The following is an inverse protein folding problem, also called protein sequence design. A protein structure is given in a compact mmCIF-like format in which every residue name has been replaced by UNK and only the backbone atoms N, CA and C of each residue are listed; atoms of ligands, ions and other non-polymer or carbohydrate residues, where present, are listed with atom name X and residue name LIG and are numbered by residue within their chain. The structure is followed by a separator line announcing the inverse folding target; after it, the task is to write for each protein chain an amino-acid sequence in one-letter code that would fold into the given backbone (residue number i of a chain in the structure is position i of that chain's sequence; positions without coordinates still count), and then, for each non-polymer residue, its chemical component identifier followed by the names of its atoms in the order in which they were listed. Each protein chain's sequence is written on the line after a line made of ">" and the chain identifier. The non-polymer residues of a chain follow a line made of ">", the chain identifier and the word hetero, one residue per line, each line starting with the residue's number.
data_IF_577623883151
#
_entry.id   IF_577623883151
#
_cell.length_a   1.000
_cell.length_b   1.000
_cell.length_c   1.000
_cell.angle_alpha   90.00
_cell.angle_beta   90.00
_cell.angle_gamma   90.00
#
_symmetry.space_group_name_H-M   'P 1'
#
loop_
_entity.id
_entity.type
_entity.pdbx_description
1 polymer ?
#
# COMPACT_ATOMS: atom_id res chain seq x y z
N UNK A 1 4.55 22.58 -5.97
CA UNK A 1 3.32 22.52 -6.92
C UNK A 1 2.56 21.03 -7.19
N UNK A 2 1.20 20.64 -6.78
CA UNK A 2 0.27 19.45 -7.01
C UNK A 2 1.06 18.86 -8.55
N UNK A 3 0.85 17.78 -8.55
CA UNK A 3 0.89 17.48 -10.26
C UNK A 3 -0.80 17.16 -10.23
N UNK A 4 -1.83 17.99 -11.07
CA UNK A 4 -3.19 17.45 -10.94
C UNK A 4 -3.31 16.56 -12.26
N UNK A 5 -4.05 15.83 -12.14
CA UNK A 5 -4.58 14.56 -12.85
C UNK A 5 -3.63 14.09 -13.85
N UNK A 6 -2.79 13.34 -12.96
CA UNK A 6 -1.34 12.71 -13.67
C UNK A 6 -1.18 11.26 -13.01
N UNK A 7 -0.92 10.54 -13.53
CA UNK A 7 -0.43 9.04 -13.09
C UNK A 7 0.76 9.24 -12.66
N UNK A 8 1.50 9.19 -11.67
CA UNK A 8 3.24 9.03 -11.34
C UNK A 8 3.60 7.48 -11.27
N UNK A 9 4.25 7.01 -11.95
CA UNK A 9 4.88 5.69 -11.69
C UNK A 9 6.32 5.90 -10.09
N UNK A 10 6.44 4.62 -9.82
CA UNK A 10 7.84 5.24 -8.98
C UNK A 10 7.01 4.57 -7.48
N UNK A 11 8.07 4.52 -6.63
CA UNK A 11 7.79 4.05 -5.02
C UNK A 11 6.99 5.17 -4.25
N UNK A 12 6.13 4.90 -3.74
CA UNK A 12 5.01 5.46 -2.58
C UNK A 12 5.49 6.37 -2.04
N UNK A 13 6.23 6.00 -1.46
CA UNK A 13 6.29 7.01 -0.24
C UNK A 13 7.82 7.70 -0.91
N UNK A 14 8.98 7.84 -1.49
CA UNK A 14 9.36 8.69 -2.45
C UNK A 14 8.43 9.61 -3.13
N UNK A 15 7.47 9.26 -3.83
CA UNK A 15 6.67 10.41 -4.49
C UNK A 15 5.69 10.79 -3.42
N UNK A 16 5.26 10.58 -2.33
CA UNK A 16 4.60 10.92 -1.66
C UNK A 16 5.40 12.24 -0.71
N UNK A 17 6.63 12.29 -0.76
CA UNK A 17 7.72 12.68 -0.09
C UNK A 17 7.92 14.38 -1.17
N UNK A 18 7.75 14.08 -1.88
CA UNK A 18 7.58 15.01 -3.38
C UNK A 18 6.36 16.23 -3.18
N UNK A 19 5.31 15.48 -2.72
CA UNK A 19 3.84 16.49 -3.08
C UNK A 19 4.10 17.22 -1.15
N UNK A 20 3.65 18.70 -1.75
CA UNK A 20 3.66 19.65 -0.22
C UNK A 20 3.11 19.37 1.06
N UNK A 21 2.91 19.16 2.23
CA UNK A 21 2.51 18.67 3.22
C UNK A 21 1.06 19.64 3.31
N UNK A 22 -0.20 18.95 4.01
CA UNK A 22 -0.99 19.19 3.71
C UNK A 22 -2.42 19.80 2.40
N UNK A 23 -1.85 18.85 1.37
CA UNK A 23 -2.26 19.28 0.09
C UNK A 23 -3.42 18.31 -0.38
N UNK A 24 -3.54 16.94 0.42
CA UNK A 24 -4.56 16.57 -0.44
C UNK A 24 -5.37 16.43 0.72
N UNK A 25 -6.87 16.59 -0.65
CA UNK A 25 -7.98 16.00 0.88
C UNK A 25 -8.58 14.85 0.61
N UNK A 26 -8.56 13.48 -0.37
CA UNK A 26 -8.52 12.47 -0.11
C UNK A 26 -7.54 11.71 -0.87
N UNK A 27 -7.38 10.56 -0.07
CA UNK A 27 -6.58 8.98 -0.13
C UNK A 27 -7.37 8.08 -0.26
N UNK A 28 -6.99 7.12 -1.54
CA UNK A 28 -7.56 5.99 -1.59
C UNK A 28 -6.53 4.73 -1.86
N UNK A 29 -5.68 4.16 -0.78
CA UNK A 29 -4.84 3.26 -0.82
C UNK A 29 -5.03 1.96 -1.37
N UNK A 30 -4.53 1.07 -1.83
CA UNK A 30 -4.29 -0.55 -2.35
C UNK A 30 -3.14 -0.94 -2.02
N UNK A 31 -2.66 -0.80 -0.50
CA UNK A 31 -1.16 -1.32 -0.62
C UNK A 31 -1.11 -2.49 -1.01
N UNK A 32 0.33 -3.45 -1.03
CA UNK A 32 0.63 -4.38 -0.74
C UNK A 32 -0.20 -5.42 0.69
N UNK A 33 -0.68 -6.53 0.04
CA UNK A 33 -1.65 -6.84 1.34
C UNK A 33 -0.69 -8.51 2.17
N UNK A 34 0.53 -8.64 2.05
CA UNK A 34 1.64 -9.46 2.52
C UNK A 34 0.81 -11.03 2.55
N UNK A 35 0.27 -11.50 1.64
CA UNK A 35 -0.05 -12.81 1.37
C UNK A 35 0.58 -13.71 2.02
N UNK A 36 0.37 -14.20 3.25
CA UNK A 36 0.99 -15.04 3.66
C UNK A 36 0.53 -16.75 2.75
N UNK A 37 1.06 -16.89 1.90
CA UNK A 37 1.12 -18.32 1.04
C UNK A 37 1.92 -19.56 1.73
N UNK A 38 1.93 -20.57 2.17
CA UNK A 38 2.96 -21.29 2.41
C UNK A 38 3.09 -21.82 1.22
N UNK A 39 2.15 -22.02 0.53
CA UNK A 39 2.10 -22.97 -1.12
C UNK A 39 1.99 -22.31 -1.88
N UNK A 40 2.17 -22.71 -3.19
CA UNK A 40 1.75 -21.99 -4.26
C UNK A 40 -0.12 -22.23 -4.70
N UNK A 41 -0.06 -21.46 -5.21
CA UNK A 41 -2.18 -20.92 -5.45
C UNK A 41 -2.30 -21.66 -6.97
N UNK A 42 -2.80 -22.89 -7.19
CA UNK A 42 -3.61 -23.31 -8.63
C UNK A 42 -4.51 -22.59 -8.61
N UNK A 43 -4.81 -22.24 -9.71
CA UNK A 43 -6.17 -21.97 -10.53
C UNK A 43 -7.11 -23.26 -10.85
N UNK A 44 -8.09 -23.21 -10.82
CA UNK A 44 -9.41 -24.94 -11.49
C UNK A 44 -8.30 -25.06 -12.80
N UNK A 45 -7.95 -24.39 -13.32
CA UNK A 45 -7.30 -24.81 -14.96
C UNK A 45 -5.96 -25.51 -14.24
N UNK A 46 -5.19 -25.59 -13.67
CA UNK A 46 -4.08 -26.17 -13.40
C UNK A 46 -2.62 -24.72 -13.26
N UNK A 47 -3.16 -23.91 -13.34
CA UNK A 47 -2.39 -22.63 -13.99
C UNK A 47 -1.78 -21.91 -12.22
N UNK A 48 -0.96 -21.63 -12.66
CA UNK A 48 -0.29 -21.08 -11.50
C UNK A 48 -0.30 -19.42 -11.13
N UNK A 49 -0.84 -19.08 -9.94
CA UNK A 49 -1.46 -18.30 -9.15
C UNK A 49 -0.21 -16.89 -9.65
N UNK A 50 -0.04 -16.03 -9.82
CA UNK A 50 1.08 -15.05 -10.09
C UNK A 50 0.97 -14.19 -8.52
N UNK A 51 -0.26 -13.47 -8.39
CA UNK A 51 -0.37 -12.56 -7.56
C UNK A 51 1.36 -12.71 -6.56
N UNK A 52 1.34 -14.11 -6.32
CA UNK A 52 2.21 -14.43 -4.80
C UNK A 52 3.41 -14.39 -5.15
N UNK A 53 4.36 -14.17 -6.06
CA UNK A 53 5.26 -13.55 -6.71
C UNK A 53 6.21 -12.85 -6.76
N UNK A 54 4.70 -11.66 -7.31
CA UNK A 54 5.35 -10.27 -7.25
C UNK A 54 6.52 -9.73 -5.94
N UNK A 55 7.52 -9.14 -6.04
CA UNK A 55 8.28 -8.68 -5.21
C UNK A 55 7.48 -8.17 -4.41
N UNK A 56 7.07 -6.80 -4.90
CA UNK A 56 6.57 -5.84 -3.63
C UNK A 56 4.99 -6.32 -2.61
N UNK A 57 4.96 -7.40 -2.72
CA UNK A 57 3.78 -7.93 -1.75
C UNK A 57 4.34 -9.15 -0.90
N UNK A 58 6.23 -9.48 -1.30
CA UNK A 58 6.97 -10.21 -0.42
C UNK A 58 7.30 -9.12 0.88
N UNK A 59 7.35 -9.83 2.22
CA UNK A 59 7.77 -9.13 3.25
C UNK A 59 8.27 -10.85 3.85
N UNK A 60 9.36 -9.99 4.59
CA UNK A 60 10.51 -11.37 5.36
C UNK A 60 9.60 -11.87 6.16
N UNK A 61 8.83 -10.95 7.07
CA UNK A 61 7.81 -11.55 8.30
C UNK A 61 7.29 -10.15 8.74
N UNK A 62 6.17 -10.42 9.86
CA UNK A 62 5.19 -9.36 9.97
C UNK A 62 5.63 -8.00 10.20
N UNK A 63 6.97 -8.26 10.86
CA UNK A 63 7.97 -7.12 11.37
C UNK A 63 7.85 -5.61 10.39
N UNK A 64 8.48 -6.39 9.58
CA UNK A 64 9.17 -6.05 8.03
C UNK A 64 7.85 -4.87 7.44
N UNK A 65 6.90 -6.07 7.04
CA UNK A 65 5.55 -5.34 6.86
C UNK A 65 4.42 -4.41 7.69
N UNK A 66 4.34 -4.36 8.85
CA UNK A 66 4.06 -3.74 9.94
C UNK A 66 5.23 -2.24 9.82
N UNK A 67 6.34 -2.27 9.50
CA UNK A 67 7.22 -1.25 9.47
C UNK A 67 6.99 -0.52 8.42
N UNK A 68 6.91 -1.39 6.99
CA UNK A 68 6.13 -0.57 5.68
C UNK A 68 5.39 0.37 5.90
N UNK A 69 4.29 -0.55 6.67
CA UNK A 69 2.82 0.20 6.67
C UNK A 69 3.02 1.22 7.54
N UNK A 70 3.56 1.44 8.66
CA UNK A 70 3.52 2.94 9.41
C UNK A 70 3.94 3.43 8.34
N UNK A 71 5.68 3.45 7.84
CA UNK A 71 5.84 4.44 6.56
C UNK A 71 5.18 5.07 6.01
N UNK A 72 4.50 4.13 4.88
CA UNK A 72 3.70 4.77 3.64
C UNK A 72 2.31 5.35 4.39
N UNK A 73 2.00 5.02 5.72
CA UNK A 73 0.67 5.78 6.41
C UNK A 73 1.36 6.89 7.16
N UNK A 74 2.25 6.96 7.63
CA UNK A 74 3.35 8.42 7.85
C UNK A 74 2.97 9.51 6.48
N UNK A 75 3.95 8.85 5.33
CA UNK A 75 3.60 9.58 4.34
C UNK A 75 2.69 10.70 4.10
N UNK A 76 1.19 9.23 3.62
CA UNK A 76 -0.16 9.80 3.99
C UNK A 76 -0.75 11.10 4.42
N UNK A 77 -0.03 10.61 5.88
CA UNK A 77 -0.69 11.77 6.98
C UNK A 77 -0.34 12.96 6.86
N UNK A 78 1.34 13.18 6.07
CA UNK A 78 2.17 14.30 6.19
C UNK A 78 1.49 15.27 5.11
N UNK A 79 1.01 14.52 3.97
CA UNK A 79 0.56 15.32 2.50
C UNK A 79 -1.02 15.48 2.93
N UNK A 80 -1.75 14.74 3.62
CA UNK A 80 -2.93 14.97 3.86
C UNK A 80 -3.55 15.84 4.45
N UNK A 81 -4.55 16.50 4.50
CA UNK A 81 -5.44 18.06 4.90
C UNK A 81 -5.89 17.26 6.19
N UNK A 82 -5.97 18.56 7.19
CA UNK A 82 -6.55 17.96 8.54
C UNK A 82 -8.08 17.65 8.28
N UNK A 83 -8.94 17.99 7.23
CA UNK A 83 -10.22 17.53 6.90
C UNK A 83 -10.09 16.59 5.61
N UNK A 84 -9.42 15.88 5.73
CA UNK A 84 -9.04 14.98 4.16
C UNK A 84 -9.33 13.36 4.77
N UNK A 85 -9.63 12.74 4.02
CA UNK A 85 -9.76 11.36 4.27
C UNK A 85 -9.14 10.18 3.80
N UNK A 86 -8.75 9.14 4.28
CA UNK A 86 -7.89 8.46 3.78
C UNK A 86 -8.84 6.94 4.05
N UNK A 87 -8.92 6.10 2.71
CA UNK A 87 -9.57 5.04 2.78
C UNK A 87 -8.28 3.88 1.96
N UNK A 88 -8.33 2.76 2.80
CA UNK A 88 -7.74 1.68 2.62
C UNK A 88 -8.21 0.08 2.44
N UNK A 89 -7.84 -0.67 1.25
CA UNK A 89 -8.22 -1.64 1.10
C UNK A 89 -7.11 -2.51 1.89
N UNK A 90 -7.52 -3.72 2.36
CA UNK A 90 -6.81 -4.51 3.48
C UNK A 90 -7.78 -5.89 3.21
N UNK A 91 -6.70 -6.92 3.72
CA UNK A 91 -7.63 -8.27 4.15
C UNK A 91 -7.63 -8.50 5.15
N UNK A 92 -8.33 -9.59 5.57
CA UNK A 92 -8.86 -10.19 6.90
C UNK A 92 -8.21 -10.23 7.80
N UNK A 93 -6.55 -11.03 7.27
CA UNK A 93 -5.51 -11.35 8.06
C UNK A 93 -4.79 -9.82 8.33
N UNK A 94 -4.85 -8.49 7.64
CA UNK A 94 -4.16 -7.80 8.09
C UNK A 94 -4.59 -6.66 8.41
N UNK A 95 -5.77 -6.21 8.14
CA UNK A 95 -6.77 -4.90 8.04
C UNK A 95 -6.66 -4.32 9.41
N UNK A 96 -6.61 -5.35 10.53
CA UNK A 96 -6.63 -4.47 11.97
C UNK A 96 -5.18 -4.39 12.15
N UNK A 97 -4.16 -5.05 11.85
CA UNK A 97 -2.73 -4.46 11.68
C UNK A 97 -2.42 -3.29 11.18
N UNK A 98 -3.05 -2.96 9.80
CA UNK A 98 -3.26 -1.43 8.99
C UNK A 98 -3.94 -0.33 10.27
N UNK A 99 -4.88 -0.84 10.43
CA UNK A 99 -5.88 0.14 11.57
C UNK A 99 -5.03 0.57 12.65
#
# INVERSE_FOLDING_TARGET
>A
MLPLNKVIQGECIQTLETLPADSVDMIFADPPYHLQLEQDLWRPDQSLVDGVTDYWDRFSNDEEYSAFTQAWLSACKRVLKNTGTIWVIGTYHNIYRVG
#
